data_IF_915324079173
#
_entry.id   IF_915324079173
#
_cell.length_a   1.000
_cell.length_b   1.000
_cell.length_c   1.000
_cell.angle_alpha   90.00
_cell.angle_beta   90.00
_cell.angle_gamma   90.00
#
_symmetry.space_group_name_H-M   'P 1'
#
loop_
_entity.id
_entity.type
_entity.pdbx_description
1 polymer ?
#
# COMPACT_ATOMS: atom_id res chain seq x y z
N UNK A 1 -26.53 -31.11 22.02
CA UNK A 1 -25.73 -32.49 21.14
C UNK A 1 -25.97 -32.44 19.68
N UNK A 2 -25.42 -32.28 18.86
CA UNK A 2 -25.15 -32.88 17.51
C UNK A 2 -25.83 -31.82 16.66
N UNK A 3 -25.00 -31.16 15.33
CA UNK A 3 -24.16 -31.83 14.77
C UNK A 3 -23.12 -30.90 14.13
N UNK A 4 -22.03 -31.18 14.31
CA UNK A 4 -21.22 -29.89 13.21
C UNK A 4 -20.86 -29.81 11.89
N UNK A 5 -21.15 -28.46 11.54
CA UNK A 5 -21.39 -28.38 10.15
C UNK A 5 -20.02 -28.45 9.17
N UNK A 6 -19.77 -29.63 9.08
CA UNK A 6 -18.81 -29.84 8.22
C UNK A 6 -17.64 -28.81 7.32
N UNK A 7 -16.66 -27.83 7.90
CA UNK A 7 -16.40 -26.96 6.84
C UNK A 7 -16.16 -27.59 5.66
N UNK A 8 -16.84 -27.29 4.68
CA UNK A 8 -16.27 -27.66 2.99
C UNK A 8 -14.79 -26.86 3.52
N UNK A 9 -13.88 -27.75 3.22
CA UNK A 9 -12.40 -27.42 3.15
C UNK A 9 -12.54 -27.15 1.20
N UNK A 10 -12.72 -25.63 1.96
CA UNK A 10 -12.26 -24.87 0.85
C UNK A 10 -10.67 -24.80 0.36
N UNK A 11 -10.14 -25.53 -0.99
CA UNK A 11 -9.21 -26.41 -1.83
C UNK A 11 -8.66 -25.00 -2.30
N UNK A 12 -8.59 -24.03 -2.05
CA UNK A 12 -8.38 -22.46 -2.51
C UNK A 12 -8.55 -21.35 -1.21
N UNK A 13 -7.00 -20.73 -0.92
CA UNK A 13 -7.37 -19.53 -0.05
C UNK A 13 -7.10 -18.27 -0.68
N UNK A 14 -8.03 -17.29 -0.79
CA UNK A 14 -7.28 -15.94 -1.37
C UNK A 14 -7.34 -14.93 -0.13
N UNK A 15 -6.69 -13.87 -0.33
CA UNK A 15 -6.25 -13.22 0.31
C UNK A 15 -5.85 -11.82 -0.19
N UNK A 16 -7.14 -10.91 -0.36
CA UNK A 16 -6.55 -9.40 -1.10
C UNK A 16 -5.61 -8.84 -0.30
N UNK A 17 -5.22 -8.06 -1.11
CA UNK A 17 -3.78 -6.82 -0.57
C UNK A 17 -4.62 -5.61 -0.58
N UNK A 18 -4.57 -5.06 0.13
CA UNK A 18 -4.58 -3.25 -0.05
C UNK A 18 -3.59 -2.25 -0.68
N UNK A 19 -3.64 -2.07 -1.71
CA UNK A 19 -2.67 -1.38 -2.43
C UNK A 19 -2.60 0.40 -2.35
N UNK A 20 -2.67 1.45 -2.50
CA UNK A 20 -2.53 2.83 -2.78
C UNK A 20 -3.76 3.38 -2.72
N UNK A 21 -5.45 2.50 -2.86
CA UNK A 21 -6.33 3.15 -2.51
C UNK A 21 -6.60 3.40 -1.13
N UNK A 22 -5.99 4.16 -0.38
CA UNK A 22 -6.32 4.03 1.10
C UNK A 22 -6.98 5.78 1.14
N UNK A 23 -7.71 5.38 2.35
CA UNK A 23 -8.34 6.94 3.01
C UNK A 23 -6.94 7.68 3.08
N UNK A 24 -6.09 7.42 3.65
CA UNK A 24 -5.29 8.80 3.95
C UNK A 24 -4.37 9.02 2.80
N UNK A 25 -4.59 8.09 1.81
CA UNK A 25 -3.62 8.67 0.44
C UNK A 25 -4.67 9.74 -0.51
N UNK A 26 -6.20 9.35 -0.57
CA UNK A 26 -7.19 10.19 -0.20
C UNK A 26 -7.20 11.48 0.01
N UNK A 27 -6.94 11.76 1.84
CA UNK A 27 -6.80 13.01 2.52
C UNK A 27 -5.47 13.63 2.17
N UNK A 28 -4.29 12.96 1.69
CA UNK A 28 -2.98 13.68 1.68
C UNK A 28 -2.90 14.12 0.12
N UNK A 29 -3.53 13.34 -0.72
CA UNK A 29 -4.07 14.06 -2.42
C UNK A 29 -4.44 15.28 -2.18
N UNK A 30 -6.07 15.26 -1.58
CA UNK A 30 -6.62 16.62 -1.46
C UNK A 30 -5.61 17.42 -0.45
N UNK A 31 -5.34 17.29 0.87
CA UNK A 31 -4.54 18.63 1.12
C UNK A 31 -3.33 19.31 0.11
N UNK A 32 -2.53 18.21 -0.45
CA UNK A 32 -1.48 18.58 -1.44
C UNK A 32 -2.25 19.26 -2.56
N UNK A 33 -3.29 18.50 -3.09
CA UNK A 33 -3.81 19.47 -4.36
C UNK A 33 -4.22 20.98 -4.18
N UNK A 34 -4.79 20.79 -2.69
CA UNK A 34 -5.65 22.22 -2.57
C UNK A 34 -4.62 23.72 -2.15
N UNK A 35 -3.38 22.77 -1.35
CA UNK A 35 -2.21 23.21 -1.68
C UNK A 35 -0.89 24.06 -2.65
N UNK A 36 -0.69 23.13 -3.12
CA UNK A 36 -0.60 23.24 -4.68
C UNK A 36 -0.90 23.95 -5.70
N UNK A 37 -2.25 23.72 -5.70
CA UNK A 37 -2.80 24.60 -6.63
C UNK A 37 -2.86 26.15 -5.74
N UNK A 38 -3.54 26.19 -4.41
CA UNK A 38 -3.29 27.52 -4.06
C UNK A 38 -2.25 28.64 -3.90
N UNK A 39 -0.92 28.12 -3.82
CA UNK A 39 0.08 28.43 -4.04
C UNK A 39 0.65 28.69 -5.51
N UNK A 40 0.27 28.01 -6.11
CA UNK A 40 0.62 28.14 -7.65
C UNK A 40 -0.16 29.24 -8.37
N UNK A 41 -1.64 29.50 -7.99
CA UNK A 41 -2.16 30.88 -8.16
C UNK A 41 -1.99 32.04 -7.37
N UNK A 42 -1.72 31.84 -5.90
CA UNK A 42 -0.81 32.55 -5.56
C UNK A 42 0.30 33.71 -5.80
N UNK A 43 1.02 32.36 -6.55
CA UNK A 43 2.88 33.33 -6.93
C UNK A 43 2.02 33.61 -8.56
N UNK A 44 1.33 32.67 -9.46
CA UNK A 44 0.94 33.50 -10.45
C UNK A 44 0.37 35.08 -10.78
N UNK A 45 -0.82 35.05 -9.53
CA UNK A 45 -1.25 36.37 -9.42
C UNK A 45 -0.35 37.00 -9.10
N UNK A 46 0.96 37.33 -8.45
CA UNK A 46 1.80 38.08 -8.29
C UNK A 46 2.84 38.27 -9.08
N UNK A 47 2.51 37.45 -9.70
CA UNK A 47 3.38 37.86 -11.09
C UNK A 47 2.91 38.81 -12.44
N UNK A 48 1.28 38.14 -12.20
CA UNK A 48 0.15 38.85 -12.79
C UNK A 48 -0.08 40.54 -12.69
N UNK A 49 0.03 40.40 -11.46
CA UNK A 49 -0.65 41.84 -10.47
C UNK A 49 -2.31 41.25 -10.73
N UNK A 50 -3.10 40.16 -10.60
CA UNK A 50 -4.39 39.86 -10.87
C UNK A 50 -4.62 38.66 -10.03
N UNK A 51 -5.73 39.59 -8.94
CA UNK A 51 -5.88 38.33 -7.89
C UNK A 51 -6.66 37.19 -8.62
N UNK A 52 -6.09 36.03 -8.70
CA UNK A 52 -6.45 34.54 -9.01
C UNK A 52 -7.36 33.62 -7.99
N UNK A 53 -6.98 34.16 -7.12
CA UNK A 53 -7.52 33.01 -5.78
C UNK A 53 -9.13 33.79 -5.76
N UNK A 54 -9.76 33.15 -5.19
CA UNK A 54 -11.20 33.23 -5.15
C UNK A 54 -11.49 33.73 -3.87
N UNK A 55 -10.71 33.22 -2.96
CA UNK A 55 -11.19 33.22 -0.94
C UNK A 55 -10.00 34.01 -0.43
N UNK A 56 -9.16 34.60 -1.14
CA UNK A 56 -8.16 35.99 -0.49
C UNK A 56 -7.29 36.66 -0.94
N UNK A 57 -6.76 37.81 -0.95
CA UNK A 57 -6.15 38.99 -1.39
C UNK A 57 -5.06 38.75 -1.66
N UNK A 58 -4.03 39.10 -2.92
CA UNK A 58 -2.83 38.75 -2.94
C UNK A 58 -2.42 39.91 -3.81
N UNK A 59 -2.68 41.12 -3.66
CA UNK A 59 -2.82 42.22 -3.92
C UNK A 59 -1.12 43.05 -3.19
N UNK A 60 -0.96 42.37 -2.20
CA UNK A 60 -0.03 43.05 -1.25
C UNK A 60 1.08 41.94 -1.71
N UNK A 61 1.08 40.69 -1.91
CA UNK A 61 2.24 40.11 -2.34
C UNK A 61 3.01 40.42 -3.42
N UNK A 62 4.51 41.00 -2.69
CA UNK A 62 5.45 41.01 -3.88
C UNK A 62 6.15 39.91 -4.42
N UNK A 63 6.53 39.83 -6.17
CA UNK A 63 6.89 38.31 -6.73
C UNK A 63 7.71 38.14 -6.38
N UNK A 64 8.95 38.77 -6.33
CA UNK A 64 10.51 38.65 -5.34
C UNK A 64 10.68 39.32 -4.47
N UNK A 65 10.90 37.86 -2.81
CA UNK A 65 10.91 36.93 -3.28
C UNK A 65 10.16 36.06 -2.86
N UNK A 66 8.82 36.57 -2.57
CA UNK A 66 7.50 35.59 -1.60
C UNK A 66 6.70 35.22 -2.88
N UNK A 67 6.53 35.29 -3.93
CA UNK A 67 5.77 34.83 -5.11
C UNK A 67 6.57 33.52 -6.12
N UNK A 68 7.75 34.12 -5.93
CA UNK A 68 8.37 33.01 -6.58
C UNK A 68 8.55 31.85 -5.43
N UNK A 69 8.99 31.97 -3.97
CA UNK A 69 8.76 30.73 -2.69
C UNK A 69 7.15 30.31 -3.38
N UNK A 70 6.21 30.80 -3.09
CA UNK A 70 5.09 30.19 -3.61
C UNK A 70 5.04 29.29 -5.23
N UNK A 71 5.52 29.89 -6.02
CA UNK A 71 5.31 29.45 -7.49
C UNK A 71 6.12 28.02 -7.24
N UNK A 72 7.10 28.13 -6.28
CA UNK A 72 8.17 26.83 -6.23
C UNK A 72 7.28 25.46 -5.24
N UNK A 73 6.48 26.15 -4.27
CA UNK A 73 6.09 25.56 -3.34
C UNK A 73 4.80 24.84 -3.93
N UNK A 74 4.28 25.81 -4.43
CA UNK A 74 2.87 25.50 -5.53
C UNK A 74 3.51 23.78 -6.38
N UNK A 75 4.27 24.27 -7.62
CA UNK A 75 4.96 23.12 -8.54
C UNK A 75 5.43 22.07 -7.47
N UNK A 76 6.00 21.66 -6.26
CA UNK A 76 6.36 20.82 -5.43
C UNK A 76 4.91 20.13 -4.93
N UNK A 77 4.34 21.17 -4.52
CA UNK A 77 3.08 20.60 -3.86
C UNK A 77 1.89 19.19 -5.07
N UNK A 78 1.81 20.71 -6.13
CA UNK A 78 1.06 19.75 -7.41
C UNK A 78 1.73 18.72 -7.82
N UNK A 79 2.79 18.78 -8.06
CA UNK A 79 3.74 16.87 -8.29
C UNK A 79 3.44 15.92 -7.45
N UNK A 80 3.46 16.19 -5.95
CA UNK A 80 3.21 15.26 -4.89
C UNK A 80 2.03 15.31 -4.97
N UNK A 81 0.75 15.69 -5.19
CA UNK A 81 -0.34 15.32 -5.55
C UNK A 81 -0.76 14.56 -6.61
N UNK A 82 0.10 15.03 -7.83
CA UNK A 82 -0.40 13.99 -8.72
C UNK A 82 0.49 12.56 -9.07
N UNK A 83 1.38 12.47 -8.16
CA UNK A 83 1.69 11.48 -8.15
C UNK A 83 1.14 10.50 -7.10
N UNK A 84 0.27 10.82 -5.82
CA UNK A 84 -0.77 10.25 -5.17
C UNK A 84 -2.10 9.76 -5.76
N UNK A 85 -2.52 10.89 -6.72
CA UNK A 85 -3.51 10.51 -7.69
C UNK A 85 -3.55 9.25 -8.43
N UNK A 86 -2.12 9.58 -8.99
CA UNK A 86 -1.90 8.59 -9.94
C UNK A 86 -1.36 7.10 -9.40
N UNK A 87 -0.64 7.06 -7.87
CA UNK A 87 -0.29 5.77 -7.91
C UNK A 87 -1.83 5.53 -7.37
N UNK A 88 -2.97 6.18 -6.52
CA UNK A 88 -4.10 5.87 -6.39
C UNK A 88 -4.90 5.24 -8.06
N UNK A 89 -5.16 6.27 -8.42
CA UNK A 89 -5.82 5.82 -10.18
C UNK A 89 -5.48 4.46 -10.49
N UNK A 90 -3.88 3.93 -10.61
CA UNK A 90 -3.24 2.65 -10.96
C UNK A 90 -3.71 1.65 -10.26
N UNK A 91 -3.72 1.62 -8.81
CA UNK A 91 -4.17 1.03 -7.49
C UNK A 91 -2.60 0.38 -7.28
N UNK A 92 -1.46 0.83 -7.49
CA UNK A 92 -0.18 0.40 -6.91
C UNK A 92 -0.37 -0.39 -5.50
N UNK A 93 0.84 -1.14 -5.30
CA UNK A 93 0.94 -2.45 -4.36
C UNK A 93 -0.37 -2.92 -4.32
N UNK A 94 -1.42 -2.83 -4.74
CA UNK A 94 -2.52 -4.19 -4.93
C UNK A 94 -2.32 -5.61 -5.22
N UNK A 95 -2.97 -5.89 -5.01
CA UNK A 95 -3.26 -7.76 -5.49
C UNK A 95 -3.36 -9.01 -3.81
N UNK A 96 -3.25 -9.94 -4.58
CA UNK A 96 -3.48 -11.30 -3.92
C UNK A 96 -2.53 -11.94 -3.33
N UNK A 97 -2.71 -13.17 -2.45
CA UNK A 97 -2.29 -14.00 -2.43
C UNK A 97 -2.90 -15.65 -2.36
N UNK A 98 -3.07 -16.04 -3.36
CA UNK A 98 -3.75 -17.39 -3.96
C UNK A 98 -2.96 -18.44 -3.36
N UNK A 99 -3.85 -19.37 -2.59
CA UNK A 99 -3.06 -20.66 -2.17
C UNK A 99 -3.86 -21.64 -3.07
N UNK A 100 -3.91 -22.84 -3.51
CA UNK A 100 -4.84 -23.13 -4.45
C UNK A 100 -4.01 -24.78 -4.19
N UNK A 101 -4.50 -25.44 -3.31
CA UNK A 101 -4.36 -27.42 -3.03
C UNK A 101 -4.69 -27.76 -4.17
N UNK A 102 -5.68 -27.87 -5.19
CA UNK A 102 -6.08 -28.50 -6.15
C UNK A 102 -5.16 -28.66 -6.98
N UNK A 103 -4.73 -27.25 -7.42
CA UNK A 103 -3.21 -26.81 -8.33
C UNK A 103 -1.87 -27.10 -8.10
N UNK A 104 -1.95 -27.23 -6.60
CA UNK A 104 -0.71 -27.50 -5.88
C UNK A 104 0.22 -26.43 -5.83
N UNK A 105 -0.38 -24.54 -6.42
CA UNK A 105 0.45 -23.53 -6.51
C UNK A 105 0.23 -22.68 -5.72
N UNK A 106 1.36 -22.11 -5.21
CA UNK A 106 0.96 -20.61 -4.40
C UNK A 106 1.25 -19.47 -5.38
N UNK A 107 0.34 -18.65 -5.42
CA UNK A 107 0.34 -17.30 -6.51
C UNK A 107 0.49 -15.99 -5.57
N UNK A 108 1.23 -15.42 -5.72
CA UNK A 108 1.64 -13.81 -4.86
C UNK A 108 1.30 -13.02 -6.33
N UNK A 109 0.49 -12.16 -6.37
CA UNK A 109 0.38 -11.12 -7.29
C UNK A 109 0.36 -9.61 -6.72
N UNK A 110 0.94 -9.18 -7.44
CA UNK A 110 1.07 -7.52 -7.04
C UNK A 110 1.14 -6.89 -8.24
N UNK A 111 0.11 -5.32 -8.11
CA UNK A 111 0.33 -4.33 -9.21
C UNK A 111 1.61 -3.64 -8.80
N UNK A 112 2.75 -3.65 -9.82
CA UNK A 112 3.53 -2.39 -9.70
C UNK A 112 3.26 -0.80 -10.03
N UNK A 113 4.46 0.08 -10.21
CA UNK A 113 4.73 0.88 -10.95
C UNK A 113 3.99 1.01 -12.35
N UNK A 114 3.92 1.48 -13.27
CA UNK A 114 4.41 1.97 -14.44
C UNK A 114 5.01 1.32 -15.37
N UNK A 115 5.37 0.69 -16.48
CA UNK A 115 6.18 0.33 -16.87
C UNK A 115 5.90 -1.34 -16.93
N UNK A 116 7.64 -2.04 -17.69
CA UNK A 116 7.62 -3.77 -17.87
C UNK A 116 7.22 -4.28 -17.24
N UNK A 117 7.20 -4.16 -16.07
CA UNK A 117 7.07 -5.16 -14.43
C UNK A 117 5.85 -4.56 -13.84
N UNK A 118 4.69 -4.05 -14.29
CA UNK A 118 3.69 -3.66 -13.77
C UNK A 118 2.76 -4.69 -13.10
N UNK A 119 2.79 -5.98 -13.55
CA UNK A 119 2.26 -7.07 -13.38
C UNK A 119 3.70 -8.29 -12.70
N UNK A 120 2.99 -7.90 -10.90
CA UNK A 120 4.91 -8.40 -10.18
C UNK A 120 3.82 -10.21 -9.73
N UNK A 121 4.45 -10.97 -10.64
CA UNK A 121 3.53 -12.47 -10.29
C UNK A 121 4.87 -13.77 -9.66
N UNK A 122 4.48 -13.92 -9.13
CA UNK A 122 5.45 -14.79 -8.18
C UNK A 122 4.85 -16.24 -7.97
N UNK A 123 5.04 -17.52 -8.75
CA UNK A 123 4.17 -18.57 -8.34
C UNK A 123 5.53 -19.60 -8.24
N UNK A 124 4.74 -20.26 -7.02
CA UNK A 124 5.46 -21.23 -6.24
C UNK A 124 4.85 -22.81 -6.09
N UNK A 125 5.28 -23.67 -5.60
CA UNK A 125 4.32 -25.33 -5.43
C UNK A 125 4.14 -24.95 -4.02
N UNK A 126 3.33 -25.30 -3.55
CA UNK A 126 2.46 -25.62 -2.27
C UNK A 126 3.82 -26.67 -1.25
N UNK A 127 4.13 -27.56 -2.50
CA UNK A 127 5.22 -28.78 -1.95
C UNK A 127 6.51 -27.74 -1.26
N UNK A 128 7.03 -26.83 -1.58
CA UNK A 128 8.25 -25.69 -1.61
C UNK A 128 8.12 -25.33 -0.26
N UNK A 129 7.13 -24.61 -0.18
CA UNK A 129 6.40 -24.15 1.19
C UNK A 129 6.84 -24.81 2.18
N UNK A 130 7.55 -23.90 3.21
CA UNK A 130 8.63 -24.69 4.55
C UNK A 130 7.86 -24.03 5.67
N UNK A 131 7.27 -22.93 5.80
CA UNK A 131 6.90 -22.05 7.20
C UNK A 131 6.11 -20.90 6.35
N UNK A 132 5.28 -20.66 7.57
CA UNK A 132 4.60 -19.22 7.50
C UNK A 132 5.57 -18.64 8.45
N UNK A 133 6.23 -17.43 8.51
CA UNK A 133 6.63 -16.98 9.46
C UNK A 133 6.39 -15.38 9.68
N UNK A 134 5.96 -15.39 10.97
CA UNK A 134 5.79 -14.28 11.50
C UNK A 134 6.69 -13.37 12.35
N UNK A 135 7.05 -12.01 11.62
CA UNK A 135 7.93 -10.96 12.12
C UNK A 135 7.31 -10.33 13.30
N UNK A 136 7.42 -9.75 14.52
CA UNK A 136 7.17 -8.82 15.09
C UNK A 136 8.53 -7.78 15.54
N UNK A 137 8.28 -6.93 15.89
CA UNK A 137 9.89 -5.92 15.87
C UNK A 137 8.56 -5.19 16.78
N UNK A 138 8.92 -4.79 17.62
CA UNK A 138 8.39 -3.96 18.90
C UNK A 138 9.57 -2.56 18.59
N UNK A 139 9.00 -1.41 19.42
CA UNK A 139 9.84 -0.04 19.79
C UNK A 139 9.77 0.85 18.56
N UNK A 140 10.38 1.92 18.31
CA UNK A 140 10.00 3.02 17.54
C UNK A 140 9.68 2.81 16.17
N UNK A 141 9.96 2.05 15.88
CA UNK A 141 9.60 1.34 14.49
C UNK A 141 8.94 -0.29 13.97
N UNK A 142 7.71 -0.38 14.52
CA UNK A 142 6.78 -1.59 14.95
C UNK A 142 6.89 -1.79 13.70
N UNK A 143 6.80 -3.54 13.74
CA UNK A 143 7.02 -4.39 12.15
C UNK A 143 6.31 -5.67 12.63
N UNK A 144 5.05 -5.42 12.29
CA UNK A 144 4.03 -6.56 12.21
C UNK A 144 3.96 -7.57 11.09
N UNK A 145 4.28 -8.43 10.29
CA UNK A 145 4.50 -8.65 8.81
C UNK A 145 4.34 -10.34 8.89
N UNK A 146 3.41 -11.20 7.98
CA UNK A 146 3.65 -12.46 7.40
C UNK A 146 4.24 -12.48 6.53
N UNK A 147 5.72 -13.26 6.28
CA UNK A 147 6.10 -14.16 5.00
C UNK A 147 5.98 -15.30 4.74
N UNK A 148 5.70 -15.59 3.65
CA UNK A 148 6.27 -17.02 3.05
C UNK A 148 7.84 -17.94 3.22
N UNK A 149 8.49 -18.85 3.71
CA UNK A 149 9.41 -19.44 3.49
C UNK A 149 9.22 -20.54 2.73
N UNK A 150 9.89 -20.88 1.65
CA UNK A 150 9.89 -21.30 0.55
C UNK A 150 11.37 -21.67 0.04
N UNK A 151 11.27 -23.04 -0.09
CA UNK A 151 12.64 -23.65 -0.66
C UNK A 151 13.63 -23.16 -1.35
N UNK A 152 14.61 -22.42 -1.22
CA UNK A 152 15.40 -21.78 -2.01
C UNK A 152 15.10 -20.78 -2.95
N UNK A 153 14.24 -20.04 -1.93
CA UNK A 153 14.01 -18.41 -1.74
C UNK A 153 14.41 -17.50 -1.17
N UNK A 154 14.26 -16.25 -1.55
CA UNK A 154 14.32 -15.11 -0.08
C UNK A 154 12.85 -15.38 0.80
N UNK A 155 12.55 -15.16 1.78
CA UNK A 155 11.40 -15.18 2.85
C UNK A 155 10.37 -13.82 2.07
N UNK A 156 9.04 -14.28 1.27
CA UNK A 156 8.23 -13.76 0.30
C UNK A 156 7.05 -13.02 1.33
N UNK A 157 6.91 -11.41 1.48
CA UNK A 157 6.24 -10.70 2.39
C UNK A 157 5.07 -11.16 1.94
N UNK A 158 3.81 -11.38 2.64
CA UNK A 158 2.70 -12.07 2.47
C UNK A 158 1.56 -10.59 2.67
N UNK A 159 2.50 -10.26 3.86
CA UNK A 159 1.54 -8.29 4.50
C UNK A 159 1.81 -7.73 3.42
N UNK A 160 1.43 -6.82 3.57
CA UNK A 160 1.55 -5.07 3.24
C UNK A 160 2.33 -4.41 3.92
N UNK A 161 2.99 -3.31 2.95
CA UNK A 161 4.08 -2.29 3.23
C UNK A 161 2.66 -1.55 4.22
N UNK A 162 3.35 -1.03 5.31
CA UNK A 162 2.40 0.59 6.22
C UNK A 162 2.50 0.51 7.38
N UNK A 163 1.33 0.64 8.00
CA UNK A 163 1.15 0.61 9.66
C UNK A 163 1.10 -1.08 9.96
N UNK A 164 1.61 -1.17 11.07
CA UNK A 164 1.93 -2.57 11.83
C UNK A 164 -0.15 -3.20 11.92
N UNK A 165 -0.46 -4.50 11.54
CA UNK A 165 -1.37 -5.20 11.60
C UNK A 165 -1.19 -5.78 13.62
N UNK A 166 -2.89 -5.73 14.01
CA UNK A 166 -2.58 -5.59 15.12
C UNK A 166 -2.10 -7.13 15.32
N UNK A 167 -1.60 -7.65 16.43
CA UNK A 167 -1.17 -8.84 17.28
C UNK A 167 -2.00 -10.21 16.96
N UNK A 168 -2.86 -9.78 17.57
CA UNK A 168 -4.16 -11.03 16.99
C UNK A 168 -4.39 -10.90 16.06
N UNK A 169 -4.77 -9.87 14.91
CA UNK A 169 -4.87 -10.34 13.46
C UNK A 169 -3.56 -11.14 12.53
N UNK A 170 -1.91 -10.95 13.16
CA UNK A 170 -0.90 -11.60 12.52
C UNK A 170 -0.96 -13.01 13.00
N UNK A 171 -1.90 -13.19 13.93
CA UNK A 171 -1.95 -14.53 14.66
C UNK A 171 -2.46 -15.42 14.23
N UNK A 172 -4.20 -14.65 13.75
CA UNK A 172 -5.17 -15.48 13.32
C UNK A 172 -4.89 -15.92 11.97
N UNK A 173 -4.27 -14.92 11.14
CA UNK A 173 -3.87 -15.08 10.11
C UNK A 173 -2.70 -16.07 9.66
N UNK A 174 -1.73 -15.64 10.24
CA UNK A 174 -0.91 -16.32 10.25
C UNK A 174 -0.91 -18.55 10.83
N UNK A 175 -1.84 -18.55 11.71
CA UNK A 175 -2.29 -19.61 12.10
C UNK A 175 -3.32 -20.52 10.75
N UNK A 176 -4.17 -19.66 10.59
CA UNK A 176 -4.95 -20.09 9.49
C UNK A 176 -4.34 -20.04 8.16
N UNK A 177 -3.15 -19.79 7.68
CA UNK A 177 -2.43 -19.95 6.37
C UNK A 177 -1.75 -21.48 6.57
N UNK A 178 -0.79 -21.51 7.85
CA UNK A 178 0.01 -22.88 8.63
C UNK A 178 -0.51 -23.19 8.92
N UNK A 179 -2.02 -23.63 9.08
CA UNK A 179 -3.20 -24.37 9.35
C UNK A 179 -3.30 -25.35 7.62
N UNK A 180 -3.92 -24.23 6.85
CA UNK A 180 -4.37 -24.14 5.90
C UNK A 180 -3.01 -25.39 4.91
N UNK A 181 -2.04 -24.62 4.62
CA UNK A 181 -0.62 -25.12 4.23
C UNK A 181 -0.40 -26.32 4.75
N UNK A 182 -0.71 -26.42 5.95
CA UNK A 182 0.16 -27.73 6.57
C UNK A 182 1.74 -27.67 6.93
N UNK A 183 1.92 -26.78 7.38
CA UNK A 183 3.42 -25.87 7.62
C UNK A 183 3.23 -25.40 9.29
N UNK A 184 4.63 -25.42 9.58
CA UNK A 184 4.72 -24.79 11.16
C UNK A 184 4.47 -23.46 10.60
N UNK A 185 4.13 -22.33 12.00
CA UNK A 185 3.76 -21.22 12.06
C UNK A 185 5.61 -21.07 12.66
N UNK A 186 6.15 -20.19 11.97
CA UNK A 186 7.70 -19.66 13.04
C UNK A 186 7.62 -18.49 13.40
N UNK A 187 8.14 -17.85 14.47
CA UNK A 187 8.80 -16.75 14.70
C UNK A 187 7.34 -15.78 15.36
N UNK A 188 7.42 -16.68 16.30
CA UNK A 188 6.85 -16.02 18.11
C UNK A 188 7.82 -15.28 18.81
#
# INVERSE_FOLDING_TARGET
MGGQTLAESSQILRQEVLGARRFSNVFWAGISSIGGVGFLLAGLSSYLGQNLLIVSDTSGIQFIPQGVALLFYGVAGSIVAGYLWLTMALNVGSGYNEFNKQSGKVTIFRWGFPGKNRRIELVNEIADVQAVKAEIKEGVNPKRSLYLKVKQRRDIPLTRAGQPISLSQLENQGAELARFLEVPLEGL
#
